data_IF_420803186032
#
_entry.id   IF_420803186032
#
_cell.length_a   1.000
_cell.length_b   1.000
_cell.length_c   1.000
_cell.angle_alpha   90.00
_cell.angle_beta   90.00
_cell.angle_gamma   90.00
#
_symmetry.space_group_name_H-M   'P 1'
#
loop_
_entity.id
_entity.type
_entity.pdbx_description
1 polymer ?
#
# COMPACT_ATOMS: atom_id res chain seq x y z
N UNK A 1 7.71 5.69 -9.05
CA UNK A 1 7.80 6.36 -8.01
C UNK A 1 6.38 5.73 -6.88
N UNK A 2 6.99 4.59 -6.34
CA UNK A 2 5.71 3.53 -5.89
C UNK A 2 5.74 4.52 -4.40
N UNK A 3 4.17 5.18 -4.25
CA UNK A 3 3.84 5.63 -2.80
C UNK A 3 3.45 4.64 -2.47
N UNK A 4 3.76 4.32 -1.21
CA UNK A 4 3.14 3.01 -0.43
C UNK A 4 2.13 3.91 0.86
N UNK A 5 0.79 3.67 0.63
CA UNK A 5 0.09 4.60 1.80
C UNK A 5 -0.90 3.44 2.46
N UNK A 6 -1.18 3.62 3.13
CA UNK A 6 -2.26 3.41 4.39
C UNK A 6 -3.18 3.26 4.47
N UNK A 7 -3.99 2.50 3.98
CA UNK A 7 -5.46 2.00 4.04
C UNK A 7 -6.23 1.61 5.17
N UNK A 8 -7.47 2.08 5.55
CA UNK A 8 -8.44 1.37 6.96
C UNK A 8 -9.76 1.14 6.48
N UNK A 9 -10.01 0.24 6.18
CA UNK A 9 -10.83 -0.61 7.13
C UNK A 9 -10.56 -1.40 8.17
N UNK A 10 -9.46 -2.07 7.91
CA UNK A 10 -8.73 -3.19 8.81
C UNK A 10 -7.37 -2.79 9.44
N UNK A 11 -7.11 -1.11 9.11
CA UNK A 11 -5.46 -1.09 9.60
C UNK A 11 -4.25 -2.52 9.11
N UNK A 12 -4.34 -2.03 7.24
CA UNK A 12 -3.85 -3.27 6.63
C UNK A 12 -2.48 -1.98 5.92
N UNK A 13 -1.65 -2.38 5.45
CA UNK A 13 -0.40 -1.74 5.08
C UNK A 13 -0.80 -2.49 3.36
N UNK A 14 -0.66 -1.54 2.45
CA UNK A 14 -0.55 -1.75 1.20
C UNK A 14 0.36 -0.80 -0.04
N UNK A 15 1.07 -1.72 -0.87
CA UNK A 15 1.68 -0.42 -1.95
C UNK A 15 0.81 -0.16 -2.81
N UNK A 16 0.23 0.78 -3.44
CA UNK A 16 -0.47 1.11 -4.29
C UNK A 16 0.46 1.12 -5.76
N UNK A 17 -0.25 -0.16 -6.57
CA UNK A 17 0.27 0.32 -8.05
C UNK A 17 -0.02 1.16 -8.71
N UNK A 18 -1.40 1.36 -8.89
CA UNK A 18 -2.36 1.84 -10.11
C UNK A 18 -3.41 2.69 -9.24
N UNK A 19 -3.80 3.97 -9.90
CA UNK A 19 -4.78 4.89 -9.59
C UNK A 19 -5.96 5.06 -11.26
N UNK A 20 -6.92 4.92 -10.82
CA UNK A 20 -7.28 4.91 -12.17
C UNK A 20 -9.20 5.37 -11.92
N UNK A 21 -9.64 5.92 -13.43
CA UNK A 21 -11.01 5.71 -12.93
C UNK A 21 -12.17 5.08 -13.58
N UNK A 22 -12.85 4.95 -13.57
CA UNK A 22 -13.96 3.83 -14.26
C UNK A 22 -14.36 4.44 -15.40
N UNK A 23 -14.67 4.38 -16.58
CA UNK A 23 -15.39 5.27 -17.79
C UNK A 23 -16.79 5.46 -16.86
N UNK A 24 -17.58 6.39 -17.67
CA UNK A 24 -19.16 6.63 -17.61
C UNK A 24 -19.75 6.17 -18.53
N UNK A 25 -19.46 5.54 -19.87
CA UNK A 25 -19.90 5.25 -21.22
C UNK A 25 -19.36 3.91 -21.51
N UNK A 26 -19.62 2.84 -21.80
CA UNK A 26 -19.08 1.11 -22.33
C UNK A 26 -18.70 1.77 -23.92
N UNK A 27 -17.93 0.84 -24.21
CA UNK A 27 -16.87 1.28 -25.43
C UNK A 27 -18.55 0.92 -26.56
N UNK A 28 -19.29 -0.06 -26.28
CA UNK A 28 -20.59 -0.11 -26.96
C UNK A 28 -21.65 1.38 -26.94
N UNK A 29 -21.02 2.24 -26.32
CA UNK A 29 -22.09 2.93 -26.49
C UNK A 29 -23.41 3.21 -25.05
N UNK A 30 -23.07 2.05 -24.26
CA UNK A 30 -24.32 1.94 -23.25
C UNK A 30 -23.57 2.71 -21.84
N UNK A 31 -24.37 3.07 -21.46
CA UNK A 31 -24.08 4.03 -19.70
C UNK A 31 -23.80 2.62 -19.04
N UNK A 32 -22.54 3.57 -18.49
CA UNK A 32 -22.15 2.36 -17.13
C UNK A 32 -23.19 1.81 -16.02
N UNK A 33 -22.24 0.99 -15.47
CA UNK A 33 -23.30 0.54 -14.34
C UNK A 33 -23.51 1.72 -13.42
N UNK A 34 -24.69 1.99 -12.85
CA UNK A 34 -24.54 2.89 -11.55
C UNK A 34 -23.57 3.11 -10.46
N UNK A 35 -23.02 1.95 -10.12
CA UNK A 35 -22.54 1.55 -9.15
C UNK A 35 -21.04 2.02 -8.91
N UNK A 36 -20.36 2.21 -10.56
CA UNK A 36 -19.30 2.74 -11.04
C UNK A 36 -19.42 4.36 -10.66
N UNK A 37 -20.08 4.91 -10.68
CA UNK A 37 -19.98 6.87 -10.28
C UNK A 37 -20.48 6.77 -8.72
N UNK A 38 -20.21 6.10 -8.23
CA UNK A 38 -19.95 5.93 -6.91
C UNK A 38 -18.92 6.28 -6.29
N UNK A 39 -18.12 5.44 -7.16
CA UNK A 39 -16.45 5.56 -6.50
C UNK A 39 -16.06 6.29 -7.81
N UNK A 40 -15.54 7.07 -8.18
CA UNK A 40 -15.20 8.29 -9.33
C UNK A 40 -13.69 7.69 -9.61
N UNK A 41 -12.91 7.38 -8.53
CA UNK A 41 -11.26 7.08 -8.41
C UNK A 41 -11.33 6.09 -7.68
N UNK A 42 -10.30 5.09 -7.75
CA UNK A 42 -10.09 3.57 -7.81
C UNK A 42 -8.51 3.74 -7.79
N UNK A 43 -8.39 2.75 -6.57
CA UNK A 43 -6.46 2.73 -6.47
C UNK A 43 -6.81 0.94 -6.26
N UNK A 44 -5.64 0.15 -7.08
CA UNK A 44 -5.09 -0.98 -7.23
C UNK A 44 -3.90 -0.89 -5.63
N UNK A 45 -4.20 -2.08 -4.98
CA UNK A 45 -3.31 -2.12 -4.24
C UNK A 45 -3.10 -3.50 -3.82
N UNK A 46 -1.79 -3.58 -3.85
CA UNK A 46 -1.44 -4.87 -3.01
C UNK A 46 -1.32 -4.86 -1.84
N UNK A 47 -1.36 -5.79 -0.59
CA UNK A 47 -1.66 -5.41 0.83
C UNK A 47 -0.15 -6.82 1.06
N UNK A 48 0.54 -6.00 1.72
CA UNK A 48 1.31 -6.43 2.69
C UNK A 48 0.43 -7.41 3.81
N UNK A 49 0.99 -8.36 4.85
CA UNK A 49 1.08 -9.03 5.92
C UNK A 49 -0.33 -8.04 6.98
N UNK A 50 -1.27 -8.76 7.63
CA UNK A 50 -1.56 -8.04 8.30
C UNK A 50 -0.72 -7.47 9.34
N UNK A 51 -0.88 -6.65 10.83
CA UNK A 51 0.06 -6.48 11.88
C UNK A 51 -0.22 -7.54 12.88
N UNK A 52 0.91 -8.10 13.35
CA UNK A 52 0.78 -8.65 14.69
C UNK A 52 0.40 -8.28 16.17
N UNK A 53 -0.51 -8.98 16.39
CA UNK A 53 -0.86 -8.23 17.88
C UNK A 53 0.27 -7.54 18.75
N UNK A 54 1.34 -7.68 18.62
CA UNK A 54 2.62 -7.60 19.11
C UNK A 54 3.63 -6.44 18.67
N UNK A 55 3.71 -5.28 19.13
CA UNK A 55 5.17 -5.05 18.44
C UNK A 55 6.34 -6.12 18.64
N UNK A 56 7.61 -5.48 17.60
CA UNK A 56 9.10 -6.49 17.77
C UNK A 56 9.70 -5.34 19.26
N UNK A 57 9.91 -6.80 19.98
CA UNK A 57 10.56 -6.57 21.00
C UNK A 57 12.06 -5.51 21.19
N UNK A 58 12.91 -5.19 20.15
CA UNK A 58 13.63 -4.82 20.16
C UNK A 58 13.52 -3.53 19.84
N UNK A 59 12.89 -3.33 18.59
CA UNK A 59 12.22 -1.78 18.10
C UNK A 59 10.94 -1.01 18.25
N UNK A 60 10.23 -1.94 19.09
CA UNK A 60 8.98 -1.48 19.30
C UNK A 60 8.37 -1.00 18.04
N UNK A 61 8.79 -1.45 17.18
CA UNK A 61 7.93 -1.40 15.66
C UNK A 61 7.28 -2.42 15.25
N UNK A 62 6.07 -1.97 14.47
CA UNK A 62 5.26 -3.00 13.43
C UNK A 62 6.24 -3.79 12.51
N UNK A 63 5.96 -4.84 12.63
CA UNK A 63 7.11 -5.49 11.38
C UNK A 63 5.74 -6.14 10.21
N UNK A 64 5.75 -5.72 8.91
CA UNK A 64 5.08 -6.56 7.97
C UNK A 64 6.22 -7.04 7.05
N UNK A 65 5.21 -8.14 5.91
CA UNK A 65 5.96 -9.30 5.23
C UNK A 65 4.99 -8.65 3.66
N UNK A 66 5.91 -9.07 2.94
CA UNK A 66 5.06 -9.34 1.33
C UNK A 66 4.79 -10.65 1.71
N UNK A 67 2.93 -10.59 1.40
CA UNK A 67 2.61 -12.10 1.71
C UNK A 67 3.25 -12.82 0.30
N UNK A 68 3.37 -13.95 0.60
CA UNK A 68 3.63 -15.14 -0.82
C UNK A 68 2.64 -15.05 -1.58
N UNK A 69 2.79 -15.35 -2.69
CA UNK A 69 2.01 -15.15 -4.38
C UNK A 69 1.09 -15.89 -3.72
N UNK A 70 -0.35 -15.99 -3.79
CA UNK A 70 -1.41 -17.00 -3.89
C UNK A 70 -1.23 -18.19 -5.30
N UNK A 71 -2.03 -19.20 -5.34
CA UNK A 71 -1.39 -20.70 -6.01
C UNK A 71 -1.59 -20.21 -7.19
N UNK A 72 -2.23 -19.09 -7.62
CA UNK A 72 -2.33 -18.58 -9.00
C UNK A 72 -1.14 -17.36 -9.37
N UNK A 73 -0.16 -17.69 -8.40
CA UNK A 73 1.20 -16.51 -8.84
C UNK A 73 0.51 -14.92 -8.69
N UNK A 74 -0.56 -14.65 -8.44
CA UNK A 74 -1.08 -13.29 -8.09
C UNK A 74 -0.74 -12.95 -6.62
N UNK A 75 0.00 -11.66 -6.43
CA UNK A 75 -0.30 -10.66 -4.94
C UNK A 75 -1.43 -10.49 -4.30
N UNK A 76 -1.81 -10.54 -3.25
CA UNK A 76 -3.07 -10.22 -2.71
C UNK A 76 -3.53 -8.73 -2.96
N UNK A 77 -4.35 -8.68 -4.05
CA UNK A 77 -4.42 -7.39 -4.47
C UNK A 77 -5.98 -7.12 -4.39
N UNK A 78 -6.22 -5.76 -4.21
CA UNK A 78 -7.39 -5.43 -3.99
C UNK A 78 -7.88 -4.21 -4.91
N UNK A 79 -9.02 -3.80 -5.28
CA UNK A 79 -9.51 -2.44 -6.10
C UNK A 79 -10.14 -2.26 -4.85
N UNK A 80 -10.01 -0.63 -4.78
CA UNK A 80 -10.63 0.32 -3.59
C UNK A 80 -11.04 1.20 -4.00
N UNK A 81 -11.69 2.03 -2.73
CA UNK A 81 -11.84 3.49 -3.19
C UNK A 81 -10.68 4.56 -2.59
N UNK A 82 -10.72 5.37 -3.14
CA UNK A 82 -9.45 6.68 -2.91
C UNK A 82 -9.79 6.78 -1.47
N UNK A 83 -11.13 6.70 -1.55
CA UNK A 83 -11.62 7.95 0.04
C UNK A 83 -10.99 6.88 0.98
N UNK A 84 -10.92 5.73 1.06
CA UNK A 84 -10.30 4.81 2.15
C UNK A 84 -8.94 4.70 2.27
N UNK A 85 -8.37 5.44 1.67
CA UNK A 85 -7.00 5.84 1.92
C UNK A 85 -6.89 6.70 2.94
N UNK A 86 -6.12 6.48 4.04
CA UNK A 86 -5.86 7.63 4.98
C UNK A 86 -5.09 8.35 4.95
N UNK A 87 -3.87 7.65 4.86
CA UNK A 87 -2.22 8.32 5.00
C UNK A 87 -1.07 7.65 4.50
N UNK A 88 -0.30 8.51 4.48
CA UNK A 88 1.12 7.30 3.81
C UNK A 88 1.96 6.94 5.01
N UNK A 89 2.51 5.91 4.72
CA UNK A 89 3.66 5.23 5.54
C UNK A 89 5.10 5.33 5.08
N UNK A 90 6.12 5.09 6.13
CA UNK A 90 7.33 5.09 5.80
C UNK A 90 7.81 3.37 5.99
N UNK A 91 7.67 2.95 5.16
CA UNK A 91 8.77 1.40 5.17
C UNK A 91 10.12 1.52 5.42
N UNK A 92 10.87 0.88 6.21
CA UNK A 92 12.25 0.35 6.57
C UNK A 92 12.88 -0.66 6.97
N UNK A 93 13.91 -1.10 6.22
CA UNK A 93 14.59 -2.62 6.35
C UNK A 93 15.85 -2.10 7.38
N UNK A 94 16.28 -2.68 8.25
CA UNK A 94 17.05 -2.65 9.12
C UNK A 94 18.79 -3.48 8.42
N UNK A 95 18.21 -4.27 7.31
CA UNK A 95 18.70 -5.20 6.99
C UNK A 95 19.76 -4.73 5.63
N UNK A 96 20.84 -4.94 5.47
CA UNK A 96 21.43 -4.41 4.34
C UNK A 96 21.88 -5.09 3.23
N UNK A 97 21.05 -5.43 2.32
CA UNK A 97 21.19 -6.34 1.25
C UNK A 97 21.99 -5.56 0.16
N UNK A 98 23.00 -5.58 0.20
CA UNK A 98 23.70 -5.01 -0.92
C UNK A 98 23.64 -3.59 -1.47
N UNK A 99 24.03 -3.55 -3.01
CA UNK A 99 23.47 -1.90 -3.15
C UNK A 99 22.19 -2.05 -3.97
N UNK A 100 21.56 -1.61 -2.63
CA UNK A 100 19.80 -1.71 -3.33
C UNK A 100 19.77 -0.30 -4.14
N UNK A 101 19.06 -0.57 -5.46
CA UNK A 101 18.63 0.72 -5.78
C UNK A 101 17.14 1.27 -5.62
N UNK A 102 16.90 2.30 -6.07
CA UNK A 102 15.43 2.74 -5.73
C UNK A 102 14.61 1.88 -6.76
N UNK A 103 14.78 1.29 -7.77
CA UNK A 103 13.72 0.66 -8.49
C UNK A 103 13.49 -0.98 -7.24
N UNK A 104 14.71 -1.01 -7.00
CA UNK A 104 14.92 -2.44 -6.48
C UNK A 104 14.45 -2.80 -5.13
N UNK A 105 14.56 -1.67 -4.27
CA UNK A 105 14.82 -2.11 -2.46
C UNK A 105 12.81 -2.42 -2.26
N UNK A 106 12.50 -2.05 -3.09
CA UNK A 106 10.79 -3.02 -2.10
C UNK A 106 10.74 -4.13 -2.63
N UNK A 107 11.67 -5.00 -3.70
CA UNK A 107 11.43 -6.32 -4.31
C UNK A 107 12.69 -7.23 -3.91
N UNK A 108 13.68 -6.40 -3.14
CA UNK A 108 14.32 -7.33 -2.76
C UNK A 108 14.38 -7.77 -1.04
N UNK A 109 13.13 -7.27 -0.66
CA UNK A 109 13.64 -7.02 0.56
C UNK A 109 12.06 -7.89 1.33
N UNK A 110 11.77 -8.77 1.58
CA UNK A 110 10.50 -9.63 2.01
C UNK A 110 9.69 -9.14 3.13
N UNK A 111 10.63 -8.72 4.30
CA UNK A 111 10.28 -8.03 5.31
C UNK A 111 10.32 -5.85 5.48
N UNK A 112 9.54 -5.71 6.44
CA UNK A 112 9.74 -4.24 6.31
C UNK A 112 9.19 -4.03 8.21
N UNK A 113 9.82 -2.71 8.09
CA UNK A 113 9.19 -2.35 9.63
C UNK A 113 8.38 -1.01 8.91
N UNK A 114 7.10 -0.52 9.92
CA UNK A 114 6.42 0.57 9.52
C UNK A 114 6.37 1.72 10.37
N UNK A 115 7.20 2.64 10.02
CA UNK A 115 7.73 3.93 10.91
C UNK A 115 6.08 4.13 11.27
N UNK A 116 6.26 3.96 12.94
CA UNK A 116 5.37 4.28 13.89
C UNK A 116 5.43 5.93 14.44
N UNK A 117 6.58 6.87 14.12
CA UNK A 117 7.05 7.98 14.17
C UNK A 117 6.52 8.87 13.13
N UNK A 118 6.33 8.42 12.02
CA UNK A 118 6.46 9.00 10.84
C UNK A 118 5.09 9.49 10.40
N UNK A 119 3.96 10.35 11.21
CA UNK A 119 2.78 11.09 10.81
C UNK A 119 3.43 11.97 9.70
N UNK A 120 2.22 12.40 8.82
CA UNK A 120 2.39 13.68 7.66
C UNK A 120 3.19 15.00 8.07
N UNK A 121 2.95 15.06 10.29
CA UNK A 121 3.20 16.49 10.96
C UNK A 121 4.50 16.04 11.55
N UNK A 122 5.36 15.07 11.43
CA UNK A 122 6.36 14.84 12.00
C UNK A 122 7.31 14.92 11.61
N UNK A 123 7.54 15.29 10.62
CA UNK A 123 9.21 15.93 9.09
C UNK A 123 8.17 17.55 8.64
N UNK A 124 8.55 18.18 9.95
CA UNK A 124 8.51 19.37 9.59
C UNK A 124 9.76 19.82 8.68
N UNK A 125 9.43 19.90 7.43
CA UNK A 125 10.24 20.74 6.38
C UNK A 125 10.85 21.96 7.58
N UNK A 126 12.13 22.01 7.44
CA UNK A 126 12.60 23.29 8.24
C UNK A 126 13.13 23.94 6.80
N UNK A 127 11.93 24.84 6.95
CA UNK A 127 12.71 26.55 6.13
C UNK A 127 13.33 26.88 6.05
#
# INVERSE_FOLDING_TARGET
VSGLMLLKLETRVGGVKIIFRLPTTLFNGSAAPPAWSKHPRLAHVEWFSAFKPSHEQHHLTYSVVEPWPRADGRMQGSIIPLTDIRQTCQLFNFQTLGRATTSDVLDLYQSFFVNNWGGRYAYQSIW
#
